data_IF_446942196384
#
_entry.id   IF_446942196384
#
_cell.length_a   1.000
_cell.length_b   1.000
_cell.length_c   1.000
_cell.angle_alpha   90.00
_cell.angle_beta   90.00
_cell.angle_gamma   90.00
#
_symmetry.space_group_name_H-M   'P 1'
#
loop_
_entity.id
_entity.type
_entity.pdbx_description
1 polymer ?
#
# COMPACT_ATOMS: atom_id res chain seq x y z
N UNK A 1 1.35 -7.42 -24.98
CA UNK A 1 1.38 -6.93 -23.36
C UNK A 1 2.78 -5.50 -22.90
N UNK A 2 2.71 -4.80 -22.35
CA UNK A 2 3.32 -4.08 -22.27
C UNK A 2 4.57 -4.88 -21.21
N UNK A 3 5.77 -4.78 -21.11
CA UNK A 3 6.61 -5.51 -20.61
C UNK A 3 7.55 -4.67 -19.71
N UNK A 4 7.79 -4.36 -18.79
CA UNK A 4 8.68 -3.86 -17.89
C UNK A 4 9.72 -4.08 -17.43
N UNK A 5 11.03 -4.93 -17.50
CA UNK A 5 12.49 -5.35 -17.52
C UNK A 5 13.46 -5.17 -16.22
N UNK A 6 12.50 -5.30 -15.05
CA UNK A 6 12.86 -4.72 -13.74
C UNK A 6 14.05 -5.57 -13.40
N UNK A 7 14.07 -6.78 -13.31
CA UNK A 7 15.17 -7.59 -12.78
C UNK A 7 16.03 -7.86 -13.44
N UNK A 8 15.99 -7.46 -15.13
CA UNK A 8 16.94 -7.81 -16.52
C UNK A 8 16.77 -9.37 -16.64
N UNK A 9 16.00 -10.38 -15.86
CA UNK A 9 15.97 -11.27 -16.21
C UNK A 9 15.21 -11.73 -17.70
N UNK A 10 16.05 -12.50 -18.49
CA UNK A 10 15.64 -13.55 -19.67
C UNK A 10 13.78 -14.07 -19.55
N UNK A 11 12.68 -13.46 -20.52
CA UNK A 11 11.71 -13.11 -20.37
C UNK A 11 11.06 -13.97 -21.86
N UNK A 12 10.13 -14.86 -21.66
CA UNK A 12 9.40 -15.48 -22.85
C UNK A 12 8.63 -14.49 -23.68
N UNK A 13 9.54 -14.11 -24.94
CA UNK A 13 8.92 -12.78 -25.33
C UNK A 13 8.01 -13.20 -26.73
N UNK A 14 7.10 -12.52 -26.75
CA UNK A 14 5.93 -13.01 -28.32
C UNK A 14 6.06 -11.52 -28.99
N UNK A 15 7.05 -11.23 -29.90
CA UNK A 15 7.04 -10.62 -30.78
C UNK A 15 5.56 -9.87 -31.48
N UNK A 16 4.65 -10.31 -31.53
CA UNK A 16 3.05 -9.74 -31.35
C UNK A 16 2.27 -9.65 -30.82
N UNK A 17 2.36 -9.74 -29.20
CA UNK A 17 2.08 -9.33 -28.36
C UNK A 17 2.76 -8.51 -27.44
N UNK A 18 4.05 -8.36 -27.32
CA UNK A 18 5.04 -8.13 -26.02
C UNK A 18 5.47 -6.48 -26.64
N UNK A 19 5.41 -5.44 -26.18
CA UNK A 19 6.33 -4.11 -26.22
C UNK A 19 6.97 -4.04 -25.28
N UNK A 20 8.17 -3.28 -25.03
CA UNK A 20 8.74 -2.72 -23.98
C UNK A 20 8.06 -1.77 -23.23
N UNK A 21 8.49 -1.12 -22.30
CA UNK A 21 8.01 -0.16 -21.59
C UNK A 21 8.66 1.00 -22.12
N UNK A 22 9.96 0.84 -22.29
CA UNK A 22 10.74 2.07 -23.22
C UNK A 22 10.28 2.28 -24.20
N UNK A 23 9.94 1.29 -25.22
CA UNK A 23 9.84 1.64 -25.82
C UNK A 23 7.95 2.24 -26.73
N UNK A 24 7.75 1.89 -25.71
CA UNK A 24 5.74 2.37 -25.53
C UNK A 24 6.01 4.02 -25.64
N UNK A 25 6.95 4.23 -24.60
CA UNK A 25 7.00 5.68 -23.92
C UNK A 25 8.00 6.90 -24.48
N UNK A 26 8.64 5.75 -25.31
CA UNK A 26 9.74 6.56 -26.46
C UNK A 26 9.62 7.89 -26.88
N UNK A 27 8.23 7.67 -27.66
CA UNK A 27 7.82 9.05 -28.57
C UNK A 27 6.39 9.77 -28.20
N UNK A 28 6.14 9.16 -26.62
CA UNK A 28 5.05 9.66 -26.01
C UNK A 28 5.48 11.16 -25.56
N UNK A 29 4.47 12.37 -25.92
CA UNK A 29 4.27 13.52 -25.30
C UNK A 29 4.96 13.54 -23.46
N UNK A 30 5.44 14.76 -23.26
CA UNK A 30 6.08 14.80 -21.69
C UNK A 30 4.82 15.53 -21.26
N UNK A 31 3.96 15.57 -21.37
CA UNK A 31 2.60 16.81 -21.10
C UNK A 31 1.59 15.77 -21.62
N UNK A 32 0.44 15.43 -20.46
CA UNK A 32 -0.78 15.15 -20.51
C UNK A 32 -1.50 15.97 -19.91
N UNK A 33 -2.64 16.22 -20.45
CA UNK A 33 -3.69 17.50 -19.81
C UNK A 33 -4.54 16.18 -19.34
N UNK A 34 -4.94 16.42 -17.66
CA UNK A 34 -6.20 16.00 -16.63
C UNK A 34 -7.64 15.77 -17.97
N UNK A 35 -7.87 14.57 -17.42
CA UNK A 35 -9.12 14.68 -18.22
C UNK A 35 -9.89 15.30 -17.21
N UNK A 36 -11.49 16.25 -17.52
CA UNK A 36 -12.29 16.87 -16.61
C UNK A 36 -13.06 15.87 -16.10
N UNK A 37 -13.82 15.95 -15.23
CA UNK A 37 -14.30 14.55 -14.54
C UNK A 37 -15.36 15.55 -13.33
N UNK A 38 -16.81 14.79 -13.54
CA UNK A 38 -17.85 15.12 -12.25
C UNK A 38 -17.15 14.10 -11.09
N UNK A 39 -17.80 14.81 -10.05
CA UNK A 39 -17.62 13.77 -8.75
C UNK A 39 -18.12 13.09 -8.84
N UNK A 40 -19.70 12.35 -9.91
CA UNK A 40 -20.34 11.15 -9.82
C UNK A 40 -19.68 9.89 -10.77
N UNK A 41 -18.77 10.62 -11.91
CA UNK A 41 -18.54 9.94 -12.89
C UNK A 41 -17.77 8.21 -12.06
N UNK A 42 -17.54 7.40 -13.01
CA UNK A 42 -16.89 5.95 -12.54
C UNK A 42 -15.14 6.00 -12.68
N UNK A 43 -14.93 5.81 -11.35
CA UNK A 43 -13.66 5.31 -11.10
C UNK A 43 -13.30 4.24 -11.80
N UNK A 44 -13.32 3.74 -11.15
CA UNK A 44 -13.09 2.06 -10.83
C UNK A 44 -14.49 1.16 -10.51
N UNK A 45 -14.16 -0.39 -11.05
CA UNK A 45 -15.30 -1.27 -9.95
C UNK A 45 -14.11 -2.31 -9.55
N UNK A 46 -14.32 -2.22 -8.55
CA UNK A 46 -13.78 -3.89 -7.72
C UNK A 46 -14.72 -4.79 -7.12
N UNK A 47 -14.12 -5.80 -7.59
CA UNK A 47 -14.83 -6.65 -7.45
C UNK A 47 -14.44 -7.86 -5.91
N UNK A 48 -15.63 -7.83 -5.33
CA UNK A 48 -15.47 -8.92 -3.82
C UNK A 48 -16.16 -10.22 -3.77
N UNK A 49 -15.52 -11.18 -3.45
CA UNK A 49 -15.80 -12.57 -3.34
C UNK A 49 -17.45 -12.69 -3.01
N UNK A 50 -18.04 -11.69 -2.50
CA UNK A 50 -19.91 -12.12 -2.71
C UNK A 50 -20.31 -13.35 -1.39
N UNK A 51 -20.73 -12.71 -0.69
CA UNK A 51 -21.50 -13.85 0.31
C UNK A 51 -22.42 -14.84 -0.60
N UNK A 52 -22.95 -14.95 -1.62
CA UNK A 52 -23.38 -15.80 -2.64
C UNK A 52 -22.45 -16.58 -3.38
N UNK A 53 -20.81 -16.67 -2.99
CA UNK A 53 -20.35 -17.47 -4.28
C UNK A 53 -20.12 -16.23 -5.64
N UNK A 54 -21.11 -15.68 -6.03
CA UNK A 54 -20.51 -15.00 -7.17
C UNK A 54 -20.23 -13.58 -6.71
N UNK A 55 -18.61 -13.53 -7.89
CA UNK A 55 -18.39 -11.77 -7.25
C UNK A 55 -19.06 -10.94 -7.77
N UNK A 56 -19.69 -10.03 -6.86
CA UNK A 56 -20.27 -8.72 -7.16
C UNK A 56 -19.05 -7.24 -7.32
N UNK A 57 -19.36 -7.05 -8.50
CA UNK A 57 -19.07 -5.40 -8.76
C UNK A 57 -18.96 -4.42 -7.79
N UNK A 58 -18.31 -3.38 -7.08
CA UNK A 58 -18.20 -2.42 -6.43
C UNK A 58 -18.35 -0.80 -7.50
N UNK A 59 -19.08 -0.77 -8.06
CA UNK A 59 -18.50 1.35 -8.82
C UNK A 59 -17.54 1.75 -7.36
N UNK A 60 -16.83 3.02 -8.13
CA UNK A 60 -16.75 3.85 -7.07
C UNK A 60 -16.78 4.89 -7.95
N UNK A 61 -16.93 5.69 -7.44
CA UNK A 61 -17.06 7.21 -8.30
C UNK A 61 -15.76 8.30 -7.86
N UNK A 62 -15.55 9.34 -8.55
CA UNK A 62 -14.27 9.56 -8.88
C UNK A 62 -14.33 10.41 -7.50
N UNK A 63 -15.54 11.07 -7.19
CA UNK A 63 -15.08 12.18 -5.62
C UNK A 63 -15.62 11.50 -4.29
N UNK A 64 -16.46 10.61 -5.17
CA UNK A 64 -16.39 9.52 -3.77
C UNK A 64 -15.86 8.69 -2.78
N UNK A 65 -14.87 7.87 -3.64
CA UNK A 65 -13.33 6.88 -3.63
C UNK A 65 -12.62 8.22 -2.63
N UNK A 66 -11.98 9.38 -3.28
CA UNK A 66 -11.00 9.94 -3.38
C UNK A 66 -11.58 10.73 -1.39
N UNK A 67 -12.73 11.18 -1.42
CA UNK A 67 -13.70 11.90 -0.08
C UNK A 67 -13.86 10.75 0.94
N UNK A 68 -13.74 9.39 0.73
CA UNK A 68 -13.72 8.47 1.84
C UNK A 68 -12.34 8.05 1.95
N UNK A 69 -11.37 8.31 1.33
CA UNK A 69 -9.93 7.78 1.47
C UNK A 69 -9.36 8.75 2.42
N UNK A 70 -9.86 10.18 2.15
CA UNK A 70 -9.21 10.85 2.51
C UNK A 70 -9.80 11.30 4.23
N UNK A 71 -10.97 11.65 4.08
CA UNK A 71 -11.24 11.69 5.56
C UNK A 71 -11.21 10.35 6.38
N UNK A 72 -11.35 9.26 6.03
CA UNK A 72 -11.06 7.99 6.72
C UNK A 72 -9.71 8.30 7.10
N UNK A 73 -8.57 8.45 6.54
CA UNK A 73 -7.28 8.39 6.41
C UNK A 73 -6.91 9.35 7.63
N UNK A 74 -7.42 10.70 7.37
CA UNK A 74 -7.12 11.58 8.25
C UNK A 74 -7.80 11.60 9.93
N UNK A 75 -9.14 11.17 9.76
CA UNK A 75 -9.65 10.95 11.08
C UNK A 75 -9.35 9.39 11.86
N UNK A 76 -8.99 8.21 11.35
CA UNK A 76 -8.95 6.69 11.93
C UNK A 76 -7.48 7.02 12.34
N UNK A 77 -6.87 7.93 11.84
CA UNK A 77 -5.29 7.67 12.08
C UNK A 77 -4.80 9.30 12.66
N UNK A 78 -5.99 9.75 13.42
CA UNK A 78 -5.73 11.09 14.08
C UNK A 78 -4.29 11.91 13.15
N UNK A 79 -4.06 11.98 12.08
CA UNK A 79 -2.66 12.72 11.32
C UNK A 79 -2.19 14.11 12.09
N UNK A 80 -1.17 14.05 12.06
CA UNK A 80 -0.68 15.59 12.66
C UNK A 80 0.55 15.73 11.90
N UNK A 81 0.57 17.26 11.62
CA UNK A 81 1.60 17.88 10.78
C UNK A 81 2.92 17.01 11.05
N UNK A 82 3.70 16.82 9.58
CA UNK A 82 5.01 15.93 9.77
C UNK A 82 5.10 14.72 10.37
N UNK A 83 3.60 14.14 10.13
CA UNK A 83 3.84 12.13 10.22
C UNK A 83 4.15 11.83 9.14
N UNK A 84 5.29 10.77 9.08
CA UNK A 84 5.59 9.70 8.53
C UNK A 84 4.03 8.66 8.48
N UNK A 85 3.74 8.12 7.42
CA UNK A 85 2.79 7.29 7.03
C UNK A 85 3.76 6.23 6.50
N UNK A 86 3.39 4.67 7.36
CA UNK A 86 3.92 3.63 5.97
C UNK A 86 2.28 2.25 6.51
N UNK A 87 2.12 1.95 4.91
CA UNK A 87 1.57 1.06 4.79
C UNK A 87 1.92 0.04 4.28
N UNK A 88 2.03 -0.93 4.77
CA UNK A 88 2.71 -2.34 4.09
C UNK A 88 1.77 -2.86 3.10
N UNK A 89 0.78 -2.75 2.62
CA UNK A 89 -0.06 -3.36 1.74
C UNK A 89 0.55 -3.13 0.46
N UNK A 90 0.30 -4.48 -0.50
CA UNK A 90 1.25 -4.19 -1.92
C UNK A 90 -0.29 -3.34 -2.67
N UNK A 91 0.63 -2.69 -3.84
CA UNK A 91 -0.41 -1.29 -4.12
C UNK A 91 -1.31 -2.29 -5.33
N UNK A 92 -0.97 -3.78 -5.60
CA UNK A 92 -2.16 -4.38 -6.57
C UNK A 92 -3.46 -4.75 -5.05
N UNK A 93 -3.70 -4.09 -4.27
CA UNK A 93 -4.84 -4.54 -3.45
C UNK A 93 -5.07 -3.26 -3.51
N UNK A 94 -6.62 -3.16 -2.86
CA UNK A 94 -7.77 -1.56 -2.55
C UNK A 94 -6.73 -1.33 -1.28
N UNK A 95 -6.31 -1.76 -0.41
CA UNK A 95 -5.87 -1.05 1.22
C UNK A 95 -4.79 -0.06 0.88
N UNK A 96 -3.92 -0.71 -0.62
CA UNK A 96 -2.75 -0.53 -1.24
C UNK A 96 -2.82 1.15 -2.08
N UNK A 97 -4.17 1.40 -2.62
CA UNK A 97 -4.20 2.31 -3.39
C UNK A 97 -5.32 3.43 -2.33
N UNK A 98 -5.63 3.38 -1.29
CA UNK A 98 -6.30 4.13 -0.81
C UNK A 98 -5.21 4.40 0.43
N UNK A 99 -4.62 3.65 0.75
CA UNK A 99 -3.73 3.82 2.52
C UNK A 99 -2.38 3.93 2.06
N UNK A 100 -1.89 3.86 0.78
CA UNK A 100 -0.14 4.39 0.25
C UNK A 100 -0.26 5.62 -0.47
N UNK A 101 -1.41 5.79 -1.37
CA UNK A 101 -1.41 6.96 -2.36
C UNK A 101 -2.72 7.86 -2.01
N UNK A 102 -3.74 7.34 -2.25
CA UNK A 102 -4.93 8.51 -2.16
C UNK A 102 -4.85 9.23 -0.92
N UNK A 103 -5.21 8.27 0.21
CA UNK A 103 -5.43 8.91 1.52
C UNK A 103 -4.46 9.32 2.26
N UNK A 104 -3.11 9.22 1.86
CA UNK A 104 -1.82 10.09 2.50
C UNK A 104 -1.63 11.43 2.01
N UNK A 105 -1.29 11.07 0.31
CA UNK A 105 -1.48 12.21 -0.55
C UNK A 105 -2.05 13.21 -0.57
N UNK A 106 -3.29 12.97 -0.49
CA UNK A 106 -4.66 14.14 -0.48
C UNK A 106 -4.50 14.52 0.60
N UNK A 107 -4.16 14.42 2.04
CA UNK A 107 -3.54 14.50 3.25
C UNK A 107 -2.70 15.78 3.03
N UNK A 108 -1.59 15.72 2.29
CA UNK A 108 -0.27 16.29 2.20
C UNK A 108 1.00 15.40 3.19
N UNK A 109 0.18 14.38 3.36
CA UNK A 109 1.03 13.57 4.65
C UNK A 109 2.24 12.18 3.65
N UNK A 110 3.59 12.76 4.35
CA UNK A 110 4.66 11.43 3.90
C UNK A 110 4.31 10.04 4.08
N UNK A 111 4.78 9.71 2.89
CA UNK A 111 3.94 7.99 2.14
C UNK A 111 5.35 7.19 2.64
N UNK A 112 5.75 6.53 3.05
CA UNK A 112 6.58 5.40 2.94
C UNK A 112 6.36 4.43 1.77
N UNK A 113 7.14 4.03 0.36
CA UNK A 113 6.57 3.11 -0.04
C UNK A 113 8.03 2.43 -0.25
N UNK A 114 7.69 1.04 -0.18
CA UNK A 114 8.55 -0.14 0.42
C UNK A 114 8.69 -1.27 -0.79
N UNK A 115 9.48 -1.66 -1.48
CA UNK A 115 9.95 -2.47 -2.20
C UNK A 115 10.62 -3.69 -1.38
N UNK A 116 9.70 -4.83 -0.57
CA UNK A 116 10.13 -6.05 -0.11
C UNK A 116 9.46 -6.63 0.84
N UNK A 117 10.04 -7.63 1.49
CA UNK A 117 9.27 -8.44 2.72
C UNK A 117 9.90 -8.13 3.82
N UNK A 118 8.53 -8.57 4.80
CA UNK A 118 8.76 -8.33 5.83
C UNK A 118 10.65 -9.17 6.94
N UNK A 119 10.10 -10.28 6.39
CA UNK A 119 11.78 -11.21 7.00
C UNK A 119 12.94 -11.32 6.04
N UNK A 120 13.16 -10.43 4.67
CA UNK A 120 14.05 -9.84 4.09
C UNK A 120 14.99 -9.19 4.25
N UNK A 121 16.03 -8.53 4.00
CA UNK A 121 17.24 -9.60 4.52
C UNK A 121 17.14 -10.51 5.81
N UNK A 122 16.65 -9.91 6.90
CA UNK A 122 16.13 -10.59 8.40
C UNK A 122 14.99 -9.90 8.92
N UNK A 123 14.28 -10.97 9.85
CA UNK A 123 13.09 -10.64 10.36
C UNK A 123 12.96 -9.22 10.79
N UNK A 124 14.27 -8.41 11.34
CA UNK A 124 14.10 -6.82 11.66
C UNK A 124 13.85 -5.96 10.81
N UNK A 125 13.51 -6.10 9.22
CA UNK A 125 13.32 -5.45 8.32
C UNK A 125 12.28 -4.13 8.36
N UNK A 126 11.28 -4.47 8.43
CA UNK A 126 9.85 -3.61 9.17
C UNK A 126 10.51 -2.55 9.98
N UNK A 127 11.18 -3.48 11.14
CA UNK A 127 11.69 -2.46 12.25
C UNK A 127 12.74 -1.22 12.26
N UNK A 128 13.34 -1.84 11.32
CA UNK A 128 14.59 -1.24 10.74
C UNK A 128 13.83 0.07 9.72
N UNK A 129 13.01 0.06 9.41
CA UNK A 129 12.31 0.70 8.37
C UNK A 129 11.92 2.27 8.91
N UNK A 130 10.81 1.22 10.23
CA UNK A 130 10.49 2.32 10.74
C UNK A 130 11.29 3.52 11.90
N UNK A 131 12.61 2.79 12.03
CA UNK A 131 13.42 3.62 12.82
C UNK A 131 14.01 4.46 11.36
N UNK A 132 14.62 3.96 10.76
CA UNK A 132 14.91 4.46 9.49
C UNK A 132 14.62 5.66 9.24
N UNK A 133 13.25 5.29 8.76
CA UNK A 133 12.75 6.85 8.14
C UNK A 133 11.65 7.33 9.46
N UNK A 134 11.88 7.32 10.74
CA UNK A 134 10.79 7.61 11.47
C UNK A 134 9.39 8.08 11.36
N UNK A 135 9.08 6.42 11.04
CA UNK A 135 7.60 6.36 10.80
C UNK A 135 6.79 6.68 11.83
N UNK A 136 5.50 7.33 12.19
CA UNK A 136 5.03 7.93 13.50
C UNK A 136 3.66 7.54 13.05
N UNK A 137 2.96 6.41 11.95
CA UNK A 137 1.91 5.67 11.60
C UNK A 137 2.28 4.47 10.54
N UNK A 138 2.04 3.32 11.29
CA UNK A 138 2.10 1.91 10.84
C UNK A 138 1.15 1.55 10.46
N UNK A 139 1.07 0.74 9.74
CA UNK A 139 -0.31 0.11 8.74
C UNK A 139 -0.03 -0.94 8.34
N UNK A 140 -0.34 -2.38 8.85
CA UNK A 140 -0.26 -3.54 8.42
C UNK A 140 -1.12 -4.51 8.69
N UNK A 141 -1.16 -5.88 8.07
CA UNK A 141 -2.00 -6.58 8.03
C UNK A 141 -1.72 -7.70 9.39
N UNK A 142 -2.79 -8.13 10.18
CA UNK A 142 -2.49 -9.05 10.71
C UNK A 142 -1.31 -10.62 10.52
N UNK A 143 -1.56 -10.81 9.43
CA UNK A 143 -0.85 -11.83 8.57
C UNK A 143 0.58 -11.76 8.59
N UNK A 144 1.32 -10.09 8.64
CA UNK A 144 2.35 -9.65 8.31
C UNK A 144 2.97 -9.57 9.75
N UNK A 145 2.06 -9.77 11.15
CA UNK A 145 2.94 -9.53 12.71
C UNK A 145 2.71 -10.94 12.54
N UNK A 146 1.95 -11.82 12.49
CA UNK A 146 1.73 -13.22 12.49
C UNK A 146 3.40 -14.12 12.10
N UNK A 147 3.87 -13.82 10.98
CA UNK A 147 5.06 -14.27 10.51
C UNK A 147 6.49 -13.77 11.06
N UNK A 148 6.14 -12.12 11.83
CA UNK A 148 7.13 -11.45 12.21
C UNK A 148 7.02 -12.15 13.95
N UNK A 149 5.61 -12.62 14.45
CA UNK A 149 6.07 -13.42 15.86
C UNK A 149 6.81 -14.88 15.86
N UNK A 150 6.09 -15.26 14.80
CA UNK A 150 7.27 -17.14 14.25
C UNK A 150 8.68 -16.84 13.99
N UNK A 151 9.39 -15.23 13.92
CA UNK A 151 10.60 -15.37 13.87
C UNK A 151 11.17 -15.46 15.38
N UNK A 152 10.31 -14.57 16.50
CA UNK A 152 11.10 -14.61 17.93
C UNK A 152 11.34 -12.61 17.79
N UNK A 153 11.47 -12.69 18.92
CA UNK A 153 11.87 -11.29 19.83
C UNK A 153 13.04 -10.58 19.56
N UNK A 154 13.81 -11.56 19.21
CA UNK A 154 14.82 -10.79 19.06
C UNK A 154 15.66 -10.10 17.67
N UNK A 155 14.68 -10.02 16.81
CA UNK A 155 14.36 -9.52 15.77
C UNK A 155 14.14 -7.68 16.56
N UNK A 156 13.55 -7.47 17.78
CA UNK A 156 12.73 -6.31 18.11
C UNK A 156 14.34 -5.43 18.60
N UNK A 157 15.43 -6.62 19.53
CA UNK A 157 15.93 -6.00 20.17
C UNK A 157 16.99 -5.10 19.54
N UNK A 158 16.99 -4.56 18.08
CA UNK A 158 18.09 -3.82 17.60
C UNK A 158 17.32 -2.65 16.92
N UNK A 159 16.09 -2.46 17.74
CA UNK A 159 15.35 -1.30 16.93
C UNK A 159 14.70 -0.49 18.22
N UNK A 160 14.63 0.91 18.12
CA UNK A 160 13.67 1.37 19.32
C UNK A 160 12.16 1.85 18.91
N UNK A 161 11.76 1.99 17.91
CA UNK A 161 10.68 2.43 17.01
C UNK A 161 9.97 3.48 18.02
N UNK A 162 10.55 4.47 18.58
CA UNK A 162 9.72 5.53 18.99
C UNK A 162 9.46 6.14 19.04
N UNK A 163 9.97 6.77 17.24
CA UNK A 163 8.94 7.43 16.33
C UNK A 163 7.15 6.77 16.48
N UNK A 164 7.35 5.83 16.60
CA UNK A 164 5.68 5.02 15.99
C UNK A 164 4.55 4.91 17.61
N UNK A 165 4.01 6.32 16.44
CA UNK A 165 2.33 6.77 17.42
C UNK A 165 1.57 6.01 17.50
N UNK A 166 1.03 5.45 16.66
CA UNK A 166 -0.21 4.77 15.71
C UNK A 166 0.32 3.19 15.18
N UNK A 167 -0.03 2.42 15.75
CA UNK A 167 -0.26 1.18 14.77
C UNK A 167 -1.33 0.33 14.26
N UNK A 168 -1.87 0.16 13.88
CA UNK A 168 -3.03 -0.16 12.88
C UNK A 168 -2.75 -1.62 12.15
N UNK A 169 -4.09 -2.06 12.14
CA UNK A 169 -4.22 -3.55 11.50
C UNK A 169 -5.25 -3.27 10.11
N UNK A 170 -5.35 -4.37 9.50
CA UNK A 170 -5.91 -4.33 8.32
C UNK A 170 -6.18 -5.47 7.26
N UNK A 171 -7.36 -5.72 6.98
CA UNK A 171 -7.66 -7.04 5.65
C UNK A 171 -8.18 -7.98 6.59
N UNK A 172 -8.30 -8.28 7.91
CA UNK A 172 -8.38 -9.22 8.79
C UNK A 172 -9.03 -8.79 10.11
N UNK A 173 -9.63 -9.91 10.71
CA UNK A 173 -9.52 -9.98 12.44
C UNK A 173 -8.10 -10.22 12.86
N UNK A 174 -7.67 -9.16 13.97
CA UNK A 174 -6.25 -9.37 14.54
C UNK A 174 -6.86 -9.95 15.66
N UNK A 175 -6.40 -11.36 15.97
CA UNK A 175 -6.32 -12.28 17.31
C UNK A 175 -5.68 -11.51 18.88
N UNK A 176 -6.26 -11.28 19.78
CA UNK A 176 -6.12 -10.71 21.02
C UNK A 176 -4.34 -11.05 20.99
N UNK A 177 -3.63 -11.93 21.01
CA UNK A 177 -1.97 -12.16 21.64
C UNK A 177 -1.60 -11.70 20.44
N UNK A 178 -2.06 -11.57 19.19
CA UNK A 178 -1.43 -11.04 18.11
C UNK A 178 -1.29 -9.21 18.10
N UNK A 179 -2.24 -8.98 19.00
CA UNK A 179 -2.60 -7.74 19.11
C UNK A 179 -2.02 -6.87 20.09
N UNK A 180 -1.28 -7.94 21.48
CA UNK A 180 -0.91 -7.39 22.70
C UNK A 180 0.67 -8.11 22.18
N UNK A 181 1.67 -8.34 21.50
CA UNK A 181 2.47 -8.48 21.09
C UNK A 181 3.00 -6.95 19.93
N UNK A 182 2.07 -6.98 19.08
CA UNK A 182 2.08 -5.73 17.85
C UNK A 182 2.44 -4.31 18.97
#
# INVERSE_FOLDING_TARGET
>A
MIVFQYTKTDVNWNNKLDITYEELVANQPTECECAELKAEDPSFILYTSGSTGKPKGVLHTTAGYLLGANLSFKYIFGIKDDDIHWCTADVGWITGHTYILYGPLSNGVTTVMFEGVPTYPDPSRFWKVCDQHKVNIFYTAPTAIRALIAQGDKYLESTSRDSIRVLGTVGEPINPDVWEWY
#
